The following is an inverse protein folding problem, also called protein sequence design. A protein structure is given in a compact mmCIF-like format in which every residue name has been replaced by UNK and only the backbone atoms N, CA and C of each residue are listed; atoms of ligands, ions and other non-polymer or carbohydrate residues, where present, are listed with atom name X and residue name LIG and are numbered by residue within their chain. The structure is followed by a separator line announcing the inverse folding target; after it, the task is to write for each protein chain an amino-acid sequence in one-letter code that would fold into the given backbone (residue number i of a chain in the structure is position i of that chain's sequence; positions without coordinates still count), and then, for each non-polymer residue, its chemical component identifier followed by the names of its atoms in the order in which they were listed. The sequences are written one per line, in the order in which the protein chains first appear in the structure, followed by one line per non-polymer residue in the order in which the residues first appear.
data_IF_931933352065
#
_entry.id   IF_931933352065
#
_cell.length_a   1.000
_cell.length_b   1.000
_cell.length_c   1.000
_cell.angle_alpha   90.00
_cell.angle_beta   90.00
_cell.angle_gamma   90.00
#
_symmetry.space_group_name_H-M   'P 1'
#
loop_
_entity.id
_entity.type
_entity.pdbx_description
1 polymer ?
#
# COMPACT_ATOMS: atom_id res chain seq x y z
N UNK A 1 8.98 2.02 8.92
CA UNK A 1 9.29 2.74 7.95
C UNK A 1 7.87 3.79 7.75
N UNK A 2 8.69 4.91 8.25
CA UNK A 2 7.80 6.04 8.07
C UNK A 2 8.54 7.21 6.72
N UNK A 3 8.02 8.44 6.93
CA UNK A 3 8.34 9.40 5.72
C UNK A 3 9.95 9.61 6.12
N UNK A 4 10.61 9.66 7.20
CA UNK A 4 11.88 9.97 7.81
C UNK A 4 12.89 8.57 7.16
N UNK A 5 12.62 7.44 7.28
CA UNK A 5 13.24 6.21 6.89
C UNK A 5 14.32 6.34 5.31
N UNK A 6 15.22 5.75 5.94
CA UNK A 6 16.16 5.61 4.22
C UNK A 6 15.72 5.13 3.41
N UNK A 7 15.84 5.83 2.22
CA UNK A 7 14.98 5.26 1.06
C UNK A 7 16.27 4.09 0.44
N UNK A 8 15.86 3.18 -0.20
CA UNK A 8 16.82 1.70 -0.18
C UNK A 8 17.40 2.07 -1.59
N UNK A 9 18.37 2.31 -1.94
CA UNK A 9 19.22 2.68 -3.33
C UNK A 9 18.81 1.04 -3.96
N UNK A 10 18.83 -0.19 -3.33
CA UNK A 10 19.69 -1.50 -4.28
C UNK A 10 18.36 -2.30 -5.32
N UNK A 11 17.08 -1.43 -5.03
CA UNK A 11 16.41 -2.11 -5.70
C UNK A 11 16.04 -0.92 -7.35
N UNK A 12 16.05 -2.00 -8.23
CA UNK A 12 16.41 -1.50 -9.67
C UNK A 12 15.44 -0.30 -9.59
N UNK A 13 13.99 -0.28 -8.95
CA UNK A 13 13.67 1.06 -9.78
C UNK A 13 13.28 2.10 -8.46
N UNK A 14 14.28 1.74 -7.57
CA UNK A 14 14.55 3.16 -6.68
C UNK A 14 15.07 4.10 -7.33
N UNK A 15 15.88 3.90 -8.11
CA UNK A 15 16.55 5.32 -8.35
C UNK A 15 16.18 5.99 -9.40
N UNK A 16 15.35 5.74 -10.44
CA UNK A 16 14.21 6.61 -11.58
C UNK A 16 13.19 7.15 -10.37
N UNK A 17 12.88 6.38 -9.29
CA UNK A 17 11.27 7.71 -8.34
C UNK A 17 12.24 8.01 -7.66
N UNK A 18 12.93 7.96 -6.71
CA UNK A 18 14.09 9.07 -6.11
C UNK A 18 14.46 10.40 -6.58
N UNK A 19 15.10 10.30 -8.57
CA UNK A 19 15.45 10.62 -9.32
C UNK A 19 14.12 11.67 -9.67
N UNK A 20 13.02 11.60 -9.64
CA UNK A 20 11.81 12.03 -10.16
C UNK A 20 11.01 12.68 -8.91
N UNK A 21 11.25 12.39 -7.93
CA UNK A 21 10.77 12.76 -6.49
C UNK A 21 11.64 14.14 -6.46
N UNK A 22 13.04 14.02 -7.11
CA UNK A 22 13.70 15.13 -6.71
C UNK A 22 14.20 16.11 -7.62
N UNK A 23 13.42 15.97 -8.77
CA UNK A 23 13.44 16.55 -9.98
C UNK A 23 11.67 17.86 -9.63
N UNK A 24 10.82 17.06 -9.28
CA UNK A 24 9.24 17.85 -8.66
C UNK A 24 9.73 18.78 -7.84
N UNK A 25 10.01 18.13 -6.47
CA UNK A 25 10.77 18.99 -5.54
C UNK A 25 11.72 20.58 -5.93
N UNK A 26 12.78 20.61 -6.88
CA UNK A 26 13.08 21.54 -7.42
C UNK A 26 12.73 22.45 -8.19
N UNK A 27 11.32 21.45 -9.05
CA UNK A 27 10.42 22.58 -9.83
C UNK A 27 9.36 23.13 -9.22
N UNK A 28 8.94 22.81 -8.24
CA UNK A 28 7.97 23.25 -7.39
C UNK A 28 7.72 22.71 -6.21
N UNK A 29 7.15 23.39 -4.59
CA UNK A 29 6.53 23.10 -3.89
C UNK A 29 5.56 22.22 -4.01
N UNK A 30 5.92 21.26 -3.55
CA UNK A 30 5.13 19.80 -3.61
C UNK A 30 5.20 18.61 -2.66
N UNK A 31 3.94 18.07 -2.06
CA UNK A 31 3.56 17.07 -1.44
C UNK A 31 3.89 15.47 -2.47
N UNK A 32 4.52 14.68 -1.77
CA UNK A 32 4.90 13.45 -2.62
C UNK A 32 4.24 12.47 -1.48
N UNK A 33 3.16 11.91 -2.22
CA UNK A 33 2.47 11.03 -1.30
C UNK A 33 3.04 9.24 -1.77
N UNK A 34 3.76 8.69 -0.78
CA UNK A 34 4.21 6.84 -1.35
C UNK A 34 3.23 6.35 -0.55
N UNK A 35 1.94 5.97 -1.82
CA UNK A 35 1.33 4.88 -1.54
C UNK A 35 2.72 3.71 -1.46
N UNK A 36 1.63 2.66 -0.09
CA UNK A 36 1.44 1.17 -0.20
C UNK A 36 1.07 0.22 -1.43
N UNK A 37 1.42 -0.61 -1.15
CA UNK A 37 0.43 -1.75 -2.22
C UNK A 37 -0.90 -1.16 -2.48
N UNK A 38 -1.28 -0.61 -3.54
CA UNK A 38 -2.59 -0.40 -3.58
C UNK A 38 -3.48 -1.57 -4.18
N UNK A 39 -4.82 -1.52 -3.31
CA UNK A 39 -5.89 -2.59 -3.61
C UNK A 39 -7.40 -2.07 -3.60
N UNK A 40 -7.85 -3.37 -3.79
CA UNK A 40 -9.66 -2.65 -3.83
C UNK A 40 -10.28 -2.32 -5.17
N UNK A 41 -9.33 -3.21 -6.03
CA UNK A 41 -9.93 -3.43 -7.51
C UNK A 41 -9.97 -5.34 -7.76
N UNK A 42 -11.52 -5.77 -7.62
CA UNK A 42 -12.00 -7.03 -7.88
C UNK A 42 -11.21 -7.79 -8.94
N UNK A 43 -10.70 -7.12 -9.89
CA UNK A 43 -9.34 -7.85 -11.03
C UNK A 43 -8.37 -7.46 -10.83
N UNK A 44 -8.04 -6.53 -9.51
CA UNK A 44 -6.41 -6.76 -9.47
C UNK A 44 -5.15 -7.40 -9.25
N UNK A 45 -4.48 -7.23 -9.55
CA UNK A 45 -3.09 -8.39 -9.78
C UNK A 45 -3.04 -9.34 -8.73
N UNK A 46 -3.48 -9.33 -7.19
CA UNK A 46 -3.53 -10.21 -6.04
C UNK A 46 -4.79 -11.22 -6.40
N UNK A 47 -6.04 -10.18 -6.21
CA UNK A 47 -7.57 -11.24 -6.57
C UNK A 47 -7.34 -11.84 -7.93
N UNK A 48 -6.96 -11.63 -9.34
CA UNK A 48 -6.61 -12.40 -10.31
C UNK A 48 -5.63 -13.73 -9.97
N UNK A 49 -4.46 -13.41 -9.42
CA UNK A 49 -3.48 -14.55 -8.42
C UNK A 49 -4.52 -15.88 -7.78
N UNK A 50 -4.72 -15.14 -6.93
CA UNK A 50 -5.37 -16.04 -5.84
C UNK A 50 -6.72 -16.76 -6.87
N UNK A 51 -7.85 -16.33 -7.01
CA UNK A 51 -8.68 -16.28 -8.40
C UNK A 51 -8.01 -17.74 -9.26
N UNK A 52 -6.69 -17.90 -9.83
CA UNK A 52 -6.13 -18.42 -10.12
C UNK A 52 -5.42 -19.86 -9.44
N UNK A 53 -5.41 -20.09 -7.96
CA UNK A 53 -4.84 -20.97 -7.11
C UNK A 53 -4.02 -20.58 -7.17
N UNK A 54 -2.96 -19.46 -7.42
CA UNK A 54 -1.89 -19.42 -7.07
C UNK A 54 -1.22 -18.48 -5.97
N UNK A 55 -0.73 -19.07 -4.97
CA UNK A 55 -0.34 -18.01 -4.07
C UNK A 55 0.89 -18.06 -3.77
N UNK A 56 1.31 -16.99 -3.58
CA UNK A 56 3.19 -16.25 -3.16
C UNK A 56 3.79 -17.72 -2.36
N UNK A 57 4.98 -17.20 -1.82
CA UNK A 57 5.53 -17.42 -0.64
C UNK A 57 5.56 -17.57 0.59
N UNK A 58 5.54 -18.42 1.21
CA UNK A 58 5.06 -18.46 2.90
C UNK A 58 6.02 -17.96 3.30
N UNK A 59 5.89 -17.22 4.45
CA UNK A 59 7.30 -16.80 5.76
C UNK A 59 6.49 -14.91 6.02
N UNK A 60 7.00 -14.60 6.75
CA UNK A 60 6.85 -13.34 7.52
C UNK A 60 7.31 -12.18 6.19
N UNK A 61 6.44 -12.19 5.57
CA UNK A 61 6.50 -11.03 4.52
C UNK A 61 5.19 -10.08 4.37
N UNK A 62 6.01 -8.96 5.46
CA UNK A 62 4.96 -7.79 5.61
C UNK A 62 4.07 -7.39 4.09
N UNK A 63 2.99 -7.64 4.09
CA UNK A 63 2.25 -6.53 2.93
C UNK A 63 1.80 -5.06 3.25
N UNK A 64 2.34 -4.32 3.14
CA UNK A 64 1.87 -3.04 3.31
C UNK A 64 0.99 -2.44 2.40
N UNK A 65 0.46 -2.20 2.66
CA UNK A 65 -1.37 -1.63 1.63
C UNK A 65 -2.17 -0.67 1.33
N UNK A 66 -2.73 0.00 1.05
CA UNK A 66 -3.62 0.74 1.30
C UNK A 66 -4.63 0.94 -0.05
N UNK A 67 -6.43 0.67 0.93
CA UNK A 67 -7.33 0.68 -0.28
C UNK A 67 -7.48 1.85 -1.20
N UNK A 68 -7.66 1.83 -2.28
CA UNK A 68 -7.71 2.63 -3.77
C UNK A 68 -8.61 4.07 -3.55
N UNK A 69 -9.76 3.68 -2.61
CA UNK A 69 -10.95 5.07 -2.35
C UNK A 69 -9.69 5.63 -1.32
N UNK A 70 -9.14 4.98 -0.22
CA UNK A 70 -8.58 5.75 0.56
C UNK A 70 -6.78 6.48 0.32
N UNK A 71 -6.39 6.10 -1.05
CA UNK A 71 -5.67 6.53 -1.25
C UNK A 71 -6.15 7.57 -2.40
N UNK A 72 -7.15 7.70 -3.19
CA UNK A 72 -8.08 8.77 -3.52
C UNK A 72 -8.62 9.85 -2.50
N UNK A 73 -9.07 9.52 -1.82
CA UNK A 73 -9.07 10.58 -0.41
C UNK A 73 -7.55 11.36 -0.03
N UNK A 74 -7.04 10.28 0.61
CA UNK A 74 -5.83 10.76 0.69
C UNK A 74 -5.28 12.16 0.04
N UNK A 75 -5.67 11.85 -1.79
CA UNK A 75 -4.88 13.34 -2.70
C UNK A 75 -5.63 13.91 -2.49
N UNK A 76 -6.59 13.59 -2.26
CA UNK A 76 -8.15 15.15 -2.49
C UNK A 76 -7.84 15.88 -0.59
N UNK A 77 -7.44 15.13 0.28
CA UNK A 77 -7.37 15.56 1.31
C UNK A 77 -6.14 16.64 1.34
N UNK A 78 -5.15 16.02 1.06
CA UNK A 78 -3.93 16.95 0.49
C UNK A 78 -4.18 18.33 0.13
N UNK A 79 -4.83 18.31 -1.36
CA UNK A 79 -5.16 19.40 -1.50
C UNK A 79 -6.60 20.51 -1.03
N UNK A 80 -7.03 19.40 -0.64
CA UNK A 80 -7.87 20.53 0.58
C UNK A 80 -7.59 21.28 1.47
N UNK A 81 -6.63 21.02 2.56
CA UNK A 81 -5.27 21.13 3.46
C UNK A 81 -4.74 21.92 2.64
N UNK A 82 -3.88 22.08 1.44
CA UNK A 82 -2.95 23.33 0.77
C UNK A 82 -4.03 24.42 0.31
N UNK A 83 -5.11 24.08 -0.13
CA UNK A 83 -6.00 25.15 -0.70
C UNK A 83 -6.76 26.27 0.45
N UNK A 84 -6.87 25.31 1.80
CA UNK A 84 -7.30 25.87 3.10
C UNK A 84 -6.12 26.85 3.53
N UNK A 85 -5.15 26.82 2.85
CA UNK A 85 -3.53 27.50 3.85
C UNK A 85 -2.98 26.61 4.76
N UNK A 86 -3.66 25.30 4.82
CA UNK A 86 -3.05 24.47 5.93
C UNK A 86 -1.65 23.51 5.49
N UNK A 87 -0.50 23.45 6.63
CA UNK A 87 0.67 22.98 6.17
C UNK A 87 0.53 21.73 5.79
N UNK A 88 0.62 21.44 4.74
CA UNK A 88 0.75 19.76 4.12
C UNK A 88 2.32 19.17 4.38
N UNK A 89 2.52 18.05 4.58
CA UNK A 89 3.90 17.24 4.57
C UNK A 89 4.75 17.01 3.28
N UNK A 90 5.94 17.16 3.12
CA UNK A 90 6.48 17.34 1.84
C UNK A 90 6.08 16.09 1.48
N UNK A 91 6.42 15.12 2.46
CA UNK A 91 6.42 13.34 2.39
C UNK A 91 4.76 13.13 3.03
N UNK A 92 4.05 12.26 2.63
CA UNK A 92 3.16 11.14 2.88
C UNK A 92 3.04 9.65 2.89
N UNK A 93 3.37 8.78 4.17
CA UNK A 93 3.41 7.72 3.27
C UNK A 93 1.71 7.21 3.48
N UNK A 94 1.29 6.66 2.36
CA UNK A 94 0.01 6.04 2.57
C UNK A 94 -0.39 4.52 2.60
N UNK A 95 -0.96 4.50 4.13
CA UNK A 95 -0.79 2.62 4.45
C UNK A 95 -1.86 2.53 5.08
N UNK A 96 -2.43 1.24 5.31
CA UNK A 96 -3.07 1.07 6.18
C UNK A 96 -2.89 0.76 7.54
N UNK A 97 -3.68 0.01 8.53
CA UNK A 97 -3.14 0.27 9.52
C UNK A 97 -2.88 -1.20 10.78
N UNK A 98 -2.52 -2.19 9.26
CA UNK A 98 -3.00 -3.72 9.54
C UNK A 98 -1.53 -4.14 8.54
N UNK A 99 -0.07 -4.34 8.58
CA UNK A 99 0.87 -4.79 7.89
C UNK A 99 1.03 -6.84 7.57
N UNK A 100 -0.01 -7.08 8.06
CA UNK A 100 -0.46 -8.31 8.00
C UNK A 100 0.69 -9.41 6.94
N UNK A 101 1.30 -10.44 7.17
CA UNK A 101 2.08 -11.21 5.99
C UNK A 101 1.16 -11.47 4.87
N UNK A 102 1.62 -11.19 3.86
CA UNK A 102 0.94 -11.62 2.58
C UNK A 102 0.26 -12.84 2.34
N UNK A 103 0.91 -13.92 2.49
CA UNK A 103 0.38 -15.54 2.74
C UNK A 103 -0.64 -15.52 3.36
N UNK A 104 -0.59 -14.69 4.30
CA UNK A 104 -1.88 -14.47 5.33
C UNK A 104 -3.39 -14.04 4.90
N UNK A 105 -3.13 -13.06 3.94
CA UNK A 105 -4.37 -12.52 2.79
C UNK A 105 -4.50 -12.84 1.89
N UNK A 106 -3.84 -13.90 1.43
CA UNK A 106 -3.67 -14.94 0.31
C UNK A 106 -5.19 -15.67 0.47
N UNK A 107 -4.38 -16.71 1.89
CA UNK A 107 -5.23 -17.66 2.32
C UNK A 107 -6.26 -17.55 2.39
N UNK A 108 -6.62 -16.21 3.40
CA UNK A 108 -8.22 -15.78 3.66
C UNK A 108 -8.72 -15.14 2.66
N UNK A 109 -8.16 -14.47 1.43
CA UNK A 109 -8.76 -14.61 0.29
C UNK A 109 -9.63 -16.03 -0.32
N UNK A 110 -8.50 -16.97 -0.47
CA UNK A 110 -8.89 -17.93 -1.28
C UNK A 110 -10.08 -18.63 0.15
N UNK A 111 -9.92 -18.78 1.02
CA UNK A 111 -11.30 -19.34 1.95
C UNK A 111 -12.62 -18.47 1.18
N UNK A 112 -12.40 -17.52 1.60
CA UNK A 112 -13.89 -16.45 1.03
C UNK A 112 -13.85 -16.82 -0.31
N UNK A 113 -13.03 -17.50 -1.36
CA UNK A 113 -13.45 -17.48 -2.77
C UNK A 113 -14.13 -19.13 -2.72
N UNK A 114 -13.73 -19.75 -2.11
CA UNK A 114 -13.47 -21.43 -2.20
C UNK A 114 -12.42 -21.77 -3.09
N UNK A 115 -10.94 -21.18 -3.24
CA UNK A 115 -10.25 -21.91 -4.33
C UNK A 115 -9.25 -22.12 -3.08
N UNK A 116 -8.36 -23.63 -3.42
CA UNK A 116 -6.93 -24.05 -3.34
C UNK A 116 -6.13 -23.53 -3.69
N UNK A 117 -5.11 -22.75 -2.72
CA UNK A 117 -3.42 -22.35 -3.02
C UNK A 117 -2.40 -23.09 -3.54
N UNK A 118 -2.02 -23.21 -4.84
CA UNK A 118 -0.62 -23.72 -4.87
C UNK A 118 0.55 -22.45 -4.74
N UNK A 119 1.73 -22.84 -3.92
CA UNK A 119 2.65 -21.89 -3.47
C UNK A 119 3.65 -22.58 -3.92
N UNK A 120 4.42 -21.62 -4.77
CA UNK A 120 6.15 -22.07 -5.21
C UNK A 120 7.19 -22.36 -4.03
N UNK A 121 7.65 -23.56 -3.89
CA UNK A 121 8.62 -24.03 -3.55
C UNK A 121 9.84 -23.10 -2.55
N UNK A 122 10.31 -22.62 -3.82
CA UNK A 122 11.50 -21.81 -3.76
C UNK A 122 11.01 -20.79 -2.87
N UNK A 123 11.79 -19.92 -1.83
CA UNK A 123 12.08 -18.91 -1.46
C UNK A 123 12.87 -17.95 -2.32
N UNK A 124 12.15 -17.01 -2.94
CA UNK A 124 12.55 -16.10 -3.90
C UNK A 124 12.88 -14.87 -2.78
N UNK A 125 14.25 -14.26 -3.20
CA UNK A 125 15.00 -13.07 -2.28
C UNK A 125 13.26 -12.24 -2.54
N UNK A 126 13.27 -11.95 -1.50
CA UNK A 126 11.64 -11.39 -0.76
C UNK A 126 12.58 -9.79 -1.29
N UNK A 127 11.87 -8.50 -1.41
CA UNK A 127 11.51 -7.58 -1.04
C UNK A 127 10.78 -7.23 0.42
N UNK A 128 12.23 -6.04 0.48
CA UNK A 128 12.53 -5.88 2.08
C UNK A 128 11.31 -5.96 2.84
N UNK A 129 11.42 -7.00 4.52
CA UNK A 129 10.95 -7.13 5.19
C UNK A 129 10.57 -5.88 6.01
N UNK A 130 9.71 -5.09 5.49
CA UNK A 130 8.81 -3.60 5.96
C UNK A 130 7.90 -3.60 6.46
N UNK A 131 7.77 -3.02 7.56
CA UNK A 131 6.62 -2.45 8.25
C UNK A 131 6.12 -1.04 7.84
N UNK A 132 5.17 -0.33 7.55
CA UNK A 132 5.35 1.31 7.09
C UNK A 132 4.39 1.42 8.26
N UNK A 133 4.64 3.19 8.86
CA UNK A 133 3.79 3.60 9.76
C UNK A 133 3.37 4.47 9.21
N UNK A 134 1.87 4.44 9.29
CA UNK A 134 1.00 5.79 8.69
C UNK A 134 0.77 6.87 10.09
N UNK A 135 1.62 6.97 10.60
CA UNK A 135 0.92 7.82 11.74
C UNK A 135 0.97 9.41 11.35
N UNK A 136 1.51 9.68 10.64
CA UNK A 136 1.65 10.88 9.65
C UNK A 136 0.16 11.26 9.04
N UNK A 137 -0.68 10.27 8.75
CA UNK A 137 -2.38 10.81 8.64
C UNK A 137 -2.83 10.75 9.65
N UNK A 138 -3.01 10.36 10.99
CA UNK A 138 -3.60 11.10 12.08
C UNK A 138 -3.13 12.69 12.50
N UNK A 139 -1.89 12.87 12.28
CA UNK A 139 -1.51 13.75 12.70
C UNK A 139 -2.04 15.15 11.31
N UNK A 140 -2.29 14.80 10.37
CA UNK A 140 -2.79 16.03 9.64
C UNK A 140 -4.48 15.69 9.55
N UNK A 141 -4.73 14.76 10.04
CA UNK A 141 -6.31 14.89 10.60
C UNK A 141 -7.12 13.70 9.83
N UNK A 142 -6.19 13.01 8.95
CA UNK A 142 -7.06 12.28 7.80
C UNK A 142 -7.02 10.71 8.35
N UNK A 143 -8.70 10.04 8.19
CA UNK A 143 -9.10 8.77 8.45
C UNK A 143 -9.49 7.78 7.60
N UNK A 144 -8.64 6.54 7.37
CA UNK A 144 -9.34 5.74 6.30
C UNK A 144 -10.25 5.03 6.81
N UNK A 145 -10.78 4.82 5.62
CA UNK A 145 -12.61 4.32 5.64
C UNK A 145 -12.46 3.16 5.51
N UNK A 146 -11.04 2.23 5.16
CA UNK A 146 -10.37 0.88 5.41
C UNK A 146 -9.49 0.81 6.37
N UNK A 147 -9.47 0.77 7.37
CA UNK A 147 -8.20 0.97 8.16
C UNK A 147 -7.76 -0.63 8.62
N UNK A 148 -8.40 -1.74 7.83
CA UNK A 148 -7.53 -2.94 8.10
C UNK A 148 -7.74 -3.60 6.18
N UNK A 149 -6.93 -4.43 6.01
CA UNK A 149 -6.91 -5.36 4.54
C UNK A 149 -8.46 -6.46 4.59
N UNK A 150 -8.69 -6.73 5.46
CA UNK A 150 -9.62 -7.06 6.07
C UNK A 150 -10.77 -6.63 5.62
N UNK A 151 -11.12 -5.01 6.07
CA UNK A 151 -12.74 -4.65 5.98
C UNK A 151 -12.40 -4.23 4.21
N UNK A 152 -11.43 -3.71 3.77
CA UNK A 152 -11.38 -3.15 2.23
C UNK A 152 -11.64 -4.82 1.23
N UNK A 153 -10.91 -5.99 1.70
CA UNK A 153 -11.31 -7.05 0.62
C UNK A 153 -13.04 -7.44 0.69
N UNK A 154 -13.42 -7.50 2.21
CA UNK A 154 -14.64 -7.68 2.29
C UNK A 154 -15.36 -6.48 1.62
N UNK A 155 -15.12 -5.59 1.46
CA UNK A 155 -16.06 -4.15 0.67
C UNK A 155 -15.98 -4.77 -0.82
N UNK A 156 -14.30 -5.28 -1.30
CA UNK A 156 -14.27 -5.31 -2.76
C UNK A 156 -14.81 -6.37 -2.90
N UNK A 157 -15.17 -7.50 -1.96
CA UNK A 157 -15.68 -8.73 -2.52
C UNK A 157 -17.38 -8.73 -2.50
N UNK A 158 -17.87 -7.71 -1.86
CA UNK A 158 -19.53 -7.39 -1.93
C UNK A 158 -19.68 -6.70 -2.97
N UNK A 159 -19.10 -6.26 -3.74
CA UNK A 159 -18.84 -5.33 -4.91
C UNK A 159 -19.59 -6.19 -6.35
N UNK A 160 -19.12 -7.54 -6.12
CA UNK A 160 -19.14 -8.97 -7.40
C UNK A 160 -20.51 -9.83 -7.23
#
# INVERSE_FOLDING_TARGET
MDEHSPLNLDEVQAGSMIAGEAAIRRAATATIIRPAGVYGDPEGMLMRRVQAGQGGTTGALYGNRIHREDLARLIVHCIDRDSAGQSVPPTVVGADDDQTPSHEVEDWLADQIGVNLTRPSDLSPLRAHRRCRNALLEKIGFQLSYPTWREGYEATLGQG
#
